data_IF_081372047379
#
_entry.id   IF_081372047379
#
_cell.length_a   1.000
_cell.length_b   1.000
_cell.length_c   1.000
_cell.angle_alpha   90.00
_cell.angle_beta   90.00
_cell.angle_gamma   90.00
#
_symmetry.space_group_name_H-M   'P 1'
#
loop_
_entity.id
_entity.type
_entity.pdbx_description
1 polymer ?
#
# COMPACT_ATOMS: atom_id res chain seq x y z
N UNK A 1 -1.82 15.10 8.48
CA UNK A 1 -2.87 13.91 7.35
C UNK A 1 -3.13 12.34 7.80
N UNK A 2 -4.41 11.93 7.63
CA UNK A 2 -4.37 10.43 7.92
C UNK A 2 -3.11 10.01 6.51
N UNK A 3 -2.37 8.69 6.51
CA UNK A 3 -1.79 8.32 5.66
C UNK A 3 -2.11 6.79 5.43
N UNK A 4 -2.03 6.53 4.40
CA UNK A 4 -2.25 4.58 3.52
C UNK A 4 -1.32 4.16 3.01
N UNK A 5 -1.26 3.30 2.75
CA UNK A 5 -0.21 2.54 1.98
C UNK A 5 -0.55 1.43 1.34
N UNK A 6 -0.78 1.09 -0.24
CA UNK A 6 -1.64 0.00 -0.97
C UNK A 6 -0.30 -0.70 -1.57
N UNK A 7 -0.24 -1.92 -0.96
CA UNK A 7 0.55 -3.15 -1.48
C UNK A 7 0.28 -3.57 -2.27
N UNK A 8 0.61 -4.06 -3.47
CA UNK A 8 -0.37 -4.93 -4.60
C UNK A 8 0.89 -6.38 -4.41
N UNK A 9 0.07 -7.65 -4.63
CA UNK A 9 0.40 -8.76 -4.58
C UNK A 9 0.00 -9.19 -5.68
N UNK A 10 1.30 -9.83 -6.49
CA UNK A 10 1.12 -10.87 -7.60
C UNK A 10 1.16 -11.78 -7.69
N UNK A 11 0.81 -12.93 -8.57
CA UNK A 11 0.97 -14.68 -8.25
C UNK A 11 2.95 -15.16 -8.04
N UNK A 12 3.57 -13.45 -8.40
CA UNK A 12 5.03 -14.16 -8.70
C UNK A 12 5.20 -13.81 -7.40
N UNK A 13 4.43 -12.76 -6.49
CA UNK A 13 5.20 -12.64 -5.30
C UNK A 13 5.22 -13.52 -3.92
N UNK A 14 4.84 -14.34 -4.16
CA UNK A 14 4.85 -15.69 -3.30
C UNK A 14 5.95 -15.86 -2.33
N UNK A 15 7.23 -15.89 -2.82
CA UNK A 15 8.54 -16.37 -2.55
C UNK A 15 8.95 -14.89 -1.36
N UNK A 16 8.39 -13.65 -1.45
CA UNK A 16 8.58 -12.40 -0.81
C UNK A 16 8.67 -13.05 0.52
N UNK A 17 9.73 -13.48 0.98
CA UNK A 17 10.08 -13.90 2.55
C UNK A 17 9.59 -13.36 3.97
N UNK A 18 8.82 -14.13 4.98
CA UNK A 18 7.97 -13.99 5.60
C UNK A 18 8.42 -12.79 6.53
N UNK A 19 9.47 -12.43 7.55
CA UNK A 19 9.94 -12.21 8.68
C UNK A 19 10.32 -10.66 9.20
N UNK A 20 11.09 -10.22 7.69
CA UNK A 20 11.72 -9.21 8.10
C UNK A 20 11.09 -7.71 7.75
N UNK A 21 9.76 -7.83 7.01
CA UNK A 21 9.16 -7.07 5.96
C UNK A 21 8.21 -5.78 7.06
N UNK A 22 7.84 -6.68 7.70
CA UNK A 22 6.47 -5.80 8.35
C UNK A 22 6.92 -5.24 9.24
N UNK A 23 7.61 -6.14 10.08
CA UNK A 23 8.17 -4.98 11.85
C UNK A 23 8.55 -3.73 11.75
N UNK A 24 8.84 -2.91 10.08
CA UNK A 24 9.74 -2.18 10.05
C UNK A 24 8.04 -1.08 9.72
N UNK A 25 6.69 -1.55 9.25
CA UNK A 25 5.96 -0.74 8.52
C UNK A 25 5.21 -0.99 10.23
N UNK A 26 4.67 -1.41 10.92
CA UNK A 26 4.28 -2.17 12.59
C UNK A 26 4.28 -0.86 13.13
N UNK A 27 4.82 0.20 13.42
CA UNK A 27 4.76 1.24 14.69
C UNK A 27 4.38 2.75 14.15
N UNK A 28 3.71 3.15 13.05
CA UNK A 28 3.61 4.15 12.83
C UNK A 28 2.29 4.36 12.19
N UNK A 29 1.17 5.06 13.03
CA UNK A 29 0.03 5.71 11.82
C UNK A 29 -0.66 5.88 10.72
N UNK A 30 -0.25 4.57 9.90
CA UNK A 30 -0.21 4.92 8.76
C UNK A 30 -1.47 2.97 8.61
N UNK A 31 -2.15 3.67 8.08
CA UNK A 31 -3.31 2.57 7.53
C UNK A 31 -2.37 1.36 6.14
N UNK A 32 -2.54 0.50 6.28
CA UNK A 32 -2.22 -0.57 5.27
C UNK A 32 -3.04 -1.63 4.77
N UNK A 33 -3.14 -1.44 2.98
CA UNK A 33 -3.74 -2.09 2.66
C UNK A 33 -3.15 -3.22 1.50
N UNK A 34 -3.40 -4.60 2.26
CA UNK A 34 -2.93 -5.39 1.09
C UNK A 34 -3.37 -5.84 0.10
N UNK A 35 -2.90 -5.58 -1.11
CA UNK A 35 -4.16 -6.28 -2.15
C UNK A 35 -3.62 -7.61 -2.50
N UNK A 36 -4.69 -8.31 -2.97
CA UNK A 36 -4.22 -10.17 -3.71
C UNK A 36 -4.70 -9.63 -4.77
N UNK A 37 -3.76 -9.76 -5.79
CA UNK A 37 -4.05 -9.33 -7.69
C UNK A 37 -4.59 -10.63 -8.25
N UNK A 38 -5.51 -11.24 -8.41
CA UNK A 38 -6.03 -12.43 -8.92
C UNK A 38 -6.83 -13.64 -7.84
N UNK A 39 -6.70 -13.20 -6.88
CA UNK A 39 -7.39 -14.07 -6.01
C UNK A 39 -6.67 -15.55 -6.22
N UNK A 40 -5.56 -15.53 -5.66
CA UNK A 40 -4.34 -16.21 -5.53
C UNK A 40 -4.57 -17.02 -4.06
N UNK A 41 -4.69 -18.04 -4.22
CA UNK A 41 -4.63 -18.95 -2.63
C UNK A 41 -3.83 -18.81 -1.64
N UNK A 42 -2.80 -18.93 -2.11
CA UNK A 42 -1.37 -18.69 -2.24
C UNK A 42 -1.00 -17.54 -0.82
N UNK A 43 -1.11 -16.57 -2.21
CA UNK A 43 -0.79 -14.99 -1.60
C UNK A 43 -2.26 -14.93 -0.51
N UNK A 44 -3.48 -15.06 -0.69
CA UNK A 44 -4.41 -14.71 0.47
C UNK A 44 -3.66 -15.55 1.97
N UNK A 45 -3.26 -16.49 1.98
CA UNK A 45 -2.52 -17.54 2.91
C UNK A 45 -1.56 -16.90 3.18
N UNK A 46 -0.46 -15.87 2.51
CA UNK A 46 0.75 -15.16 3.18
C UNK A 46 -0.32 -13.92 3.74
N UNK A 47 -0.87 -13.15 2.65
CA UNK A 47 -1.30 -11.56 3.39
C UNK A 47 -2.15 -12.42 5.14
N UNK A 48 -2.82 -13.15 4.90
CA UNK A 48 -2.86 -13.34 6.71
C UNK A 48 -2.19 -13.97 7.49
N UNK A 49 -0.73 -14.64 7.46
CA UNK A 49 -0.49 -14.98 7.85
C UNK A 49 0.47 -13.26 8.63
N UNK A 50 1.00 -12.59 7.36
CA UNK A 50 1.34 -11.41 7.83
C UNK A 50 0.83 -10.43 8.55
N UNK A 51 -0.91 -10.59 8.19
CA UNK A 51 -1.89 -10.09 9.36
C UNK A 51 -1.67 -10.28 10.41
N UNK A 52 -1.71 -11.08 10.72
CA UNK A 52 -1.74 -12.04 12.56
C UNK A 52 -0.39 -11.87 13.01
N UNK A 53 0.67 -11.85 12.52
CA UNK A 53 1.92 -11.90 12.83
C UNK A 53 2.02 -9.59 13.11
N UNK A 54 1.55 -9.09 12.94
CA UNK A 54 1.79 -7.78 12.85
C UNK A 54 1.08 -7.37 13.80
N UNK A 55 -0.16 -7.73 14.41
CA UNK A 55 -1.14 -7.03 15.77
C UNK A 55 -1.67 -6.16 15.00
N UNK A 56 -1.80 -5.24 14.14
CA UNK A 56 -2.24 -3.73 13.60
C UNK A 56 -3.43 -3.89 12.69
N UNK A 57 -3.70 -2.59 12.62
CA UNK A 57 -4.64 -2.84 11.53
C UNK A 57 -4.38 -2.72 10.18
N UNK A 58 -4.13 -4.00 9.32
CA UNK A 58 -4.29 -4.24 8.34
C UNK A 58 -4.96 -4.77 7.82
N UNK A 59 -5.80 -4.38 6.63
CA UNK A 59 -7.16 -4.11 5.44
C UNK A 59 -5.89 -5.71 5.12
N UNK A 60 -6.95 -6.68 4.10
CA UNK A 60 -6.74 -6.99 3.24
C UNK A 60 -8.07 -7.27 1.92
N UNK A 61 -7.36 -7.15 1.01
CA UNK A 61 -8.43 -6.78 -0.32
C UNK A 61 -7.64 -8.23 -1.62
N UNK A 62 -9.25 -8.85 -1.75
CA UNK A 62 -9.02 -9.41 -3.17
C UNK A 62 -9.57 -9.35 -4.02
N UNK A 63 -8.97 -9.30 -5.27
CA UNK A 63 -9.34 -8.95 -6.42
C UNK A 63 -9.67 -10.33 -7.22
N UNK A 64 -10.90 -10.01 -8.40
CA UNK A 64 -11.59 -11.43 -8.68
C UNK A 64 -10.66 -11.76 -9.42
N UNK A 65 -9.89 -11.22 -10.34
CA UNK A 65 -9.05 -11.51 -11.90
C UNK A 65 -8.31 -10.21 -11.56
N UNK A 66 -6.68 -11.29 -11.87
CA UNK A 66 -5.40 -10.09 -11.96
C UNK A 66 -6.12 -8.85 -12.86
N UNK A 67 -5.80 -7.47 -12.52
CA UNK A 67 -5.44 -6.82 -13.32
C UNK A 67 -3.74 -5.52 -13.46
N UNK A 68 -4.00 -4.64 -14.57
CA UNK A 68 -2.77 -4.18 -14.74
C UNK A 68 -3.00 -3.04 -13.43
N UNK A 69 -1.55 -3.22 -12.70
CA UNK A 69 -1.27 -2.20 -11.60
C UNK A 69 -1.85 -1.15 -11.27
N UNK A 70 -2.01 -0.02 -12.13
CA UNK A 70 -2.91 1.16 -11.52
C UNK A 70 -4.65 0.71 -11.28
N UNK A 71 -5.16 -0.13 -12.27
CA UNK A 71 -6.48 -0.75 -11.52
C UNK A 71 -6.70 -1.30 -10.15
N UNK A 72 -5.61 -2.07 -9.59
CA UNK A 72 -5.44 -2.51 -8.55
C UNK A 72 -5.04 -1.63 -7.53
N UNK A 73 -4.64 -0.88 -7.74
CA UNK A 73 -4.86 0.86 -6.48
C UNK A 73 -5.59 1.53 -6.93
N UNK A 74 -6.81 1.35 -8.08
CA UNK A 74 -7.92 2.05 -7.75
C UNK A 74 -8.91 1.36 -7.05
N UNK A 75 -8.52 0.19 -7.13
CA UNK A 75 -9.67 -0.77 -6.47
C UNK A 75 -9.80 -0.61 -5.11
N UNK A 76 -7.82 -0.48 -4.34
CA UNK A 76 -7.64 -0.17 -3.48
C UNK A 76 -7.98 1.02 -2.28
N UNK A 77 -7.65 2.28 -3.46
CA UNK A 77 -7.61 3.49 -3.30
C UNK A 77 -9.59 3.54 -2.75
N UNK A 78 -10.50 3.22 -3.33
CA UNK A 78 -11.78 3.03 -3.49
C UNK A 78 -12.17 2.80 -1.78
N UNK A 79 -11.56 1.36 -1.38
CA UNK A 79 -11.74 0.22 -0.52
C UNK A 79 -10.84 1.50 1.01
N UNK A 80 -9.81 1.85 0.57
CA UNK A 80 -9.39 2.97 1.43
C UNK A 80 -10.42 3.80 2.00
N UNK A 81 -10.47 4.79 0.73
CA UNK A 81 -11.86 5.95 0.93
C UNK A 81 -13.10 5.66 1.71
N UNK A 82 -14.06 4.36 1.39
CA UNK A 82 -14.82 4.26 2.25
C UNK A 82 -14.84 4.01 3.89
N UNK A 83 -13.62 3.42 4.21
CA UNK A 83 -13.12 3.00 5.32
C UNK A 83 -12.76 4.27 6.26
N UNK A 84 -12.33 5.26 5.60
CA UNK A 84 -11.31 6.09 6.28
C UNK A 84 -11.18 7.34 5.73
N UNK A 85 -11.08 8.41 5.95
CA UNK A 85 -10.75 10.18 5.34
C UNK A 85 -9.44 9.87 5.19
N UNK A 86 -8.24 8.91 4.51
CA UNK A 86 -6.85 9.40 4.29
C UNK A 86 -6.90 10.13 3.35
N UNK A 87 -5.67 11.41 3.53
CA UNK A 87 -5.22 12.34 3.39
C UNK A 87 -4.01 11.86 1.72
N UNK A 88 -3.66 11.10 2.34
CA UNK A 88 -2.09 10.55 1.39
C UNK A 88 -2.28 9.30 0.97
N UNK A 89 -2.42 8.79 0.18
CA UNK A 89 -2.27 7.44 -0.05
C UNK A 89 -0.99 7.11 -1.03
N UNK A 90 -0.31 5.87 -0.52
CA UNK A 90 0.83 5.72 -1.40
C UNK A 90 1.26 4.29 -2.31
N UNK A 91 1.20 3.52 -3.25
CA UNK A 91 1.06 2.69 -3.20
C UNK A 91 2.69 2.28 -3.79
N UNK A 92 3.01 0.75 -3.78
CA UNK A 92 3.84 -0.23 -4.27
C UNK A 92 3.79 -1.35 -4.54
N UNK A 93 4.92 -2.17 -4.85
CA UNK A 93 5.30 -3.69 -4.60
C UNK A 93 5.75 -3.87 -3.90
N UNK A 94 5.51 -5.16 -3.19
CA UNK A 94 6.13 -5.66 -1.79
C UNK A 94 7.76 -5.58 -1.71
N UNK A 95 8.30 -5.60 -2.97
CA UNK A 95 10.02 -5.62 -2.82
C UNK A 95 10.48 -4.49 -2.05
N UNK A 96 9.74 -3.62 -2.81
CA UNK A 96 9.86 -1.83 -2.79
C UNK A 96 10.03 -1.31 -1.12
N UNK A 97 9.22 -2.03 -0.05
CA UNK A 97 9.30 -1.61 0.58
C UNK A 97 10.01 -2.26 1.53
N UNK A 98 11.47 -2.77 1.29
CA UNK A 98 12.55 -3.40 1.79
C UNK A 98 13.24 -2.57 2.84
N UNK A 99 13.29 -1.46 2.65
CA UNK A 99 13.79 -0.39 2.85
C UNK A 99 13.50 0.73 4.18
N UNK A 100 14.05 0.56 5.05
CA UNK A 100 13.37 1.11 6.46
C UNK A 100 13.50 2.61 5.94
N UNK A 101 14.20 3.58 5.39
CA UNK A 101 14.44 4.86 5.29
C UNK A 101 13.23 5.45 4.18
N UNK A 102 12.32 4.45 3.53
CA UNK A 102 11.36 4.67 3.03
C UNK A 102 10.08 5.05 3.87
N UNK A 103 10.39 4.47 5.03
CA UNK A 103 9.39 4.36 5.84
C UNK A 103 9.10 5.69 6.72
N UNK A 104 10.46 5.91 7.42
CA UNK A 104 10.58 7.14 7.68
C UNK A 104 10.50 8.21 6.79
N UNK A 105 10.62 8.33 5.88
CA UNK A 105 10.15 9.49 4.54
C UNK A 105 8.73 9.42 4.18
N UNK A 106 7.97 8.52 4.34
CA UNK A 106 6.35 8.97 4.26
C UNK A 106 6.11 8.91 5.16
N UNK A 107 6.64 9.17 6.64
CA UNK A 107 5.84 9.51 7.73
C UNK A 107 6.00 10.70 8.25
N UNK A 108 7.24 11.83 7.39
CA UNK A 108 8.06 12.97 7.51
C UNK A 108 7.28 13.65 6.67
N UNK A 109 6.98 12.97 5.48
CA UNK A 109 6.30 13.86 4.00
C UNK A 109 5.18 14.75 4.57
N UNK A 110 4.69 15.63 4.02
CA UNK A 110 3.92 16.96 3.90
C UNK A 110 2.82 17.25 3.09
N UNK A 111 2.04 18.17 3.13
CA UNK A 111 1.23 18.39 1.74
C UNK A 111 2.18 19.66 1.17
N UNK A 112 3.14 19.96 1.30
CA UNK A 112 4.28 20.57 0.76
C UNK A 112 5.11 20.36 -0.04
N UNK A 113 5.75 18.94 -0.06
CA UNK A 113 6.79 18.58 -0.48
C UNK A 113 5.94 17.61 -1.47
N UNK A 114 4.83 17.46 -2.11
CA UNK A 114 3.94 17.00 -2.80
C UNK A 114 3.80 17.90 -3.88
N UNK A 115 3.99 17.26 -5.23
CA UNK A 115 3.79 17.61 -6.51
C UNK A 115 1.96 17.71 -6.91
N UNK A 116 1.23 18.94 -7.27
CA UNK A 116 0.12 18.82 -7.21
C UNK A 116 -0.30 17.99 -8.96
N UNK A 117 -0.85 17.06 -8.14
CA UNK A 117 -1.64 16.28 -9.41
C UNK A 117 -3.18 16.65 -9.74
N UNK A 118 -3.48 18.44 -10.17
CA UNK A 118 -4.76 18.89 -10.77
C UNK A 118 -5.57 18.15 -11.69
N UNK A 119 -4.79 17.69 -12.54
CA UNK A 119 -5.32 17.02 -13.69
C UNK A 119 -5.67 15.45 -13.87
N UNK A 120 -4.99 14.90 -12.52
CA UNK A 120 -6.09 13.55 -11.91
C UNK A 120 -6.95 13.63 -11.68
N UNK A 121 -8.32 12.68 -12.04
CA UNK A 121 -9.40 12.38 -11.15
C UNK A 121 -9.01 12.68 -9.29
N UNK A 122 -10.10 13.22 -9.27
CA UNK A 122 -10.43 13.70 -7.48
C UNK A 122 -9.64 12.55 -6.84
N UNK A 123 -10.27 11.21 -7.21
CA UNK A 123 -10.01 10.18 -5.97
C UNK A 123 -8.57 9.93 -6.10
N UNK A 124 -7.40 10.44 -7.22
CA UNK A 124 -6.32 9.98 -7.78
C UNK A 124 -5.17 10.98 -7.02
N UNK A 125 -5.14 12.04 -6.84
CA UNK A 125 -4.79 13.49 -6.93
C UNK A 125 -4.05 13.94 -5.62
N UNK A 126 -4.04 12.55 -4.52
CA UNK A 126 -4.14 12.13 -3.43
C UNK A 126 -3.02 10.76 -3.26
N UNK A 127 -2.92 10.31 -4.44
CA UNK A 127 -2.30 8.98 -4.70
C UNK A 127 -0.84 9.13 -5.42
N UNK A 128 0.17 8.37 -4.62
CA UNK A 128 1.73 8.49 -5.29
C UNK A 128 2.11 7.09 -5.51
N UNK A 129 2.92 7.16 -6.37
CA UNK A 129 3.36 5.43 -6.06
C UNK A 129 4.71 6.19 -5.30
N UNK A 130 5.05 4.88 -4.57
CA UNK A 130 6.30 4.85 -3.68
C UNK A 130 7.11 5.96 -4.63
N UNK A 131 8.24 5.53 -5.54
CA UNK A 131 9.11 6.22 -6.27
C UNK A 131 8.98 7.66 -6.68
N UNK A 132 7.56 8.23 -6.80
CA UNK A 132 6.93 9.67 -6.80
C UNK A 132 7.45 10.39 -5.24
N UNK A 133 7.53 9.59 -4.55
CA UNK A 133 7.60 10.16 -2.91
C UNK A 133 9.07 10.18 -2.88
N UNK A 134 9.87 8.72 -3.14
CA UNK A 134 11.58 9.03 -2.77
C UNK A 134 12.29 10.16 -3.63
N UNK A 135 11.63 10.56 -5.08
CA UNK A 135 12.24 11.54 -5.50
C UNK A 135 11.88 12.75 -5.60
N UNK A 136 10.87 13.13 -4.44
CA UNK A 136 10.22 14.28 -3.98
C UNK A 136 11.52 14.69 -2.88
#
# INVERSE_FOLDING_TARGET
>A
MKKGIIIIFNKSDINILKTSFLKSFINQGIKILLINNGNHQAIIELLCALKEYSKKDISILTLRKEKKAMLAVKAGVRFLSTINNIGLIIHTKPMSMLNISFINKILNISEKDLFNKKEERVLLRRVYSINEIINC
#
